data_IF_205692866422
#
_entry.id   IF_205692866422
#
_cell.length_a   1.000
_cell.length_b   1.000
_cell.length_c   1.000
_cell.angle_alpha   90.00
_cell.angle_beta   90.00
_cell.angle_gamma   90.00
#
_symmetry.space_group_name_H-M   'P 1'
#
loop_
_entity.id
_entity.type
_entity.pdbx_description
1 polymer ?
#
# COMPACT_ATOMS: atom_id res chain seq x y z
N UNK A 1 -10.60 -8.46 -27.74
CA UNK A 1 -10.32 -8.25 -26.25
C UNK A 1 -11.34 -7.90 -26.06
N UNK A 2 -11.85 -8.91 -24.79
CA UNK A 2 -12.95 -8.50 -24.01
C UNK A 2 -12.75 -7.56 -23.18
N UNK A 3 -12.93 -6.11 -22.97
CA UNK A 3 -12.56 -5.53 -22.02
C UNK A 3 -13.49 -5.75 -20.78
N UNK A 4 -13.07 -6.26 -19.40
CA UNK A 4 -13.21 -6.42 -18.44
C UNK A 4 -15.24 -5.63 -18.06
N UNK A 5 -15.77 -6.08 -16.80
CA UNK A 5 -17.17 -5.09 -16.61
C UNK A 5 -16.74 -3.84 -15.51
N UNK A 6 -17.38 -3.03 -15.90
CA UNK A 6 -17.10 -1.37 -15.33
C UNK A 6 -16.39 -1.77 -13.85
N UNK A 7 -17.62 -2.36 -13.61
CA UNK A 7 -17.62 -2.88 -11.76
C UNK A 7 -15.80 -3.40 -11.20
N UNK A 8 -15.28 -4.09 -12.14
CA UNK A 8 -14.40 -4.58 -11.94
C UNK A 8 -12.78 -3.70 -12.14
N UNK A 9 -13.76 -2.73 -13.92
CA UNK A 9 -12.21 -1.50 -13.73
C UNK A 9 -12.11 -0.59 -12.47
N UNK A 10 -13.44 0.06 -11.88
CA UNK A 10 -13.59 0.77 -10.73
C UNK A 10 -12.98 0.14 -9.49
N UNK A 11 -13.06 -1.26 -9.40
CA UNK A 11 -12.30 -1.62 -7.86
C UNK A 11 -10.58 -1.64 -8.79
N UNK A 12 -10.22 -2.16 -9.99
CA UNK A 12 -9.00 -1.67 -10.16
C UNK A 12 -8.77 -0.88 -10.27
N UNK A 13 -9.35 0.72 -10.38
CA UNK A 13 -8.96 1.73 -10.27
C UNK A 13 -7.88 2.22 -9.06
N UNK A 14 -9.47 1.81 -8.21
CA UNK A 14 -9.39 2.06 -6.50
C UNK A 14 -7.91 1.57 -5.80
N UNK A 15 -7.68 0.14 -5.86
CA UNK A 15 -6.49 -0.06 -5.67
C UNK A 15 -5.78 0.26 -5.97
N UNK A 16 -5.01 0.90 -7.18
CA UNK A 16 -4.10 1.51 -7.95
C UNK A 16 -4.01 2.90 -7.48
N UNK A 17 -4.84 3.49 -7.17
CA UNK A 17 -5.26 5.03 -6.77
C UNK A 17 -4.13 5.11 -5.30
N UNK A 18 -4.61 3.78 -4.07
CA UNK A 18 -4.03 3.21 -2.92
C UNK A 18 -2.70 2.73 -3.18
N UNK A 19 -2.46 1.75 -4.14
CA UNK A 19 -0.84 1.48 -4.69
C UNK A 19 0.15 2.31 -5.30
N UNK A 20 -0.38 3.56 -6.18
CA UNK A 20 0.56 4.65 -6.46
C UNK A 20 1.23 5.52 -5.83
N UNK A 21 0.96 5.32 -4.16
CA UNK A 21 1.65 6.53 -3.61
C UNK A 21 3.27 6.16 -3.22
N UNK A 22 4.09 6.95 -3.55
CA UNK A 22 5.97 6.58 -3.22
C UNK A 22 5.61 6.01 -2.02
N UNK A 23 5.28 6.48 -0.88
CA UNK A 23 5.25 5.83 0.82
C UNK A 23 5.14 4.40 1.02
N UNK A 24 3.73 4.20 0.31
CA UNK A 24 3.26 2.93 0.23
C UNK A 24 3.60 2.09 -0.63
N UNK A 25 4.14 2.53 -1.50
CA UNK A 25 4.73 1.33 -2.61
C UNK A 25 6.44 0.70 -1.83
N UNK A 26 6.82 1.93 -1.26
CA UNK A 26 7.91 1.42 -0.03
C UNK A 26 7.47 0.81 0.76
N UNK A 27 6.34 0.81 1.41
CA UNK A 27 5.97 -0.09 2.48
C UNK A 27 5.57 -1.59 1.59
N UNK A 28 5.75 -1.54 0.65
CA UNK A 28 4.72 -2.75 -0.04
C UNK A 28 6.05 -3.79 -0.48
N UNK A 29 7.44 -2.72 -0.69
CA UNK A 29 8.39 -3.24 -0.79
C UNK A 29 9.68 -3.75 0.13
N UNK A 30 9.26 -3.29 1.20
CA UNK A 30 10.05 -3.84 2.53
C UNK A 30 9.05 -5.10 3.20
N UNK A 31 7.62 -5.01 3.21
CA UNK A 31 6.95 -6.50 3.40
C UNK A 31 6.82 -7.31 2.26
N UNK A 32 7.34 -7.19 1.03
CA UNK A 32 7.72 -8.57 -0.05
C UNK A 32 8.75 -9.16 0.31
N UNK A 33 9.71 -8.86 1.36
CA UNK A 33 10.66 -9.13 2.33
C UNK A 33 10.35 -9.95 3.19
N UNK A 34 9.54 -9.79 3.78
CA UNK A 34 9.02 -10.76 4.94
C UNK A 34 8.15 -9.69 5.55
N UNK A 35 7.73 -10.81 6.97
CA UNK A 35 7.23 -9.37 7.49
C UNK A 35 7.81 -8.71 8.70
N UNK A 36 7.94 -7.08 8.95
CA UNK A 36 8.25 -6.18 9.38
C UNK A 36 7.67 -5.57 10.91
N UNK A 37 7.97 -5.82 11.49
CA UNK A 37 7.32 -4.53 12.94
C UNK A 37 7.57 -3.23 12.43
N UNK A 38 6.09 -2.13 12.37
CA UNK A 38 6.33 -1.24 12.55
C UNK A 38 6.89 -0.21 12.98
N UNK A 39 7.65 -0.24 13.53
CA UNK A 39 8.93 0.34 13.93
C UNK A 39 10.35 0.37 12.98
N UNK A 40 10.03 -1.06 12.59
CA UNK A 40 11.26 -0.90 11.73
C UNK A 40 10.93 -0.66 10.48
N UNK A 41 9.70 -0.11 10.08
CA UNK A 41 9.05 0.12 8.60
C UNK A 41 9.19 1.50 9.10
N UNK A 42 8.79 2.19 10.25
CA UNK A 42 9.59 3.88 10.53
C UNK A 42 10.94 4.42 10.41
N UNK A 43 11.64 3.21 11.35
CA UNK A 43 13.64 3.42 11.07
C UNK A 43 13.53 3.70 9.37
N UNK A 44 13.14 2.16 8.86
CA UNK A 44 13.31 2.58 7.21
C UNK A 44 13.05 3.63 6.25
N UNK A 45 12.16 4.19 6.54
CA UNK A 45 11.35 4.87 5.62
C UNK A 45 11.80 6.63 6.39
N UNK A 46 12.15 6.75 7.44
CA UNK A 46 12.10 7.93 8.31
C UNK A 46 11.12 9.27 8.29
N UNK A 47 9.56 7.67 8.46
CA UNK A 47 8.40 8.61 8.86
C UNK A 47 7.86 8.31 9.83
N UNK A 48 7.21 9.15 10.48
CA UNK A 48 6.66 9.15 11.85
C UNK A 48 5.83 7.67 11.37
N UNK A 49 5.55 7.31 12.88
CA UNK A 49 4.99 5.86 12.96
C UNK A 49 3.62 6.13 13.01
N UNK A 50 3.05 7.24 13.38
CA UNK A 50 1.27 7.24 13.01
C UNK A 50 0.95 7.31 11.28
N UNK A 51 2.11 7.74 10.83
CA UNK A 51 1.80 8.10 9.23
C UNK A 51 1.56 6.66 8.67
N UNK A 52 2.89 5.54 9.41
CA UNK A 52 3.21 4.48 8.57
C UNK A 52 1.79 3.67 8.74
N UNK A 53 1.42 3.76 10.21
CA UNK A 53 0.26 3.03 10.72
C UNK A 53 -1.44 3.37 9.16
N UNK A 54 -1.08 5.01 9.28
CA UNK A 54 -1.97 5.16 8.48
C UNK A 54 -2.30 4.67 7.03
N UNK A 55 -0.90 4.55 6.65
CA UNK A 55 -0.64 3.73 5.54
C UNK A 55 -1.14 2.49 4.95
N UNK A 56 -0.26 1.64 5.83
CA UNK A 56 -0.66 0.07 6.62
C UNK A 56 -2.23 0.08 6.69
N UNK A 57 -2.95 1.26 7.26
CA UNK A 57 -4.63 0.68 7.13
C UNK A 57 -5.03 0.82 6.05
N UNK A 58 -4.48 1.21 5.43
CA UNK A 58 -4.89 1.70 4.11
C UNK A 58 -4.61 0.63 3.23
N UNK A 59 -3.31 0.50 3.04
CA UNK A 59 -3.13 -1.12 2.31
C UNK A 59 -3.99 -2.08 2.52
N UNK A 60 -3.96 -2.07 4.12
CA UNK A 60 -5.17 -3.61 4.18
C UNK A 60 -6.17 -3.64 4.34
N UNK A 61 -6.85 -2.39 3.79
CA UNK A 61 -8.58 -2.42 3.48
C UNK A 61 -8.34 -2.61 1.52
N UNK A 62 -7.44 -2.59 0.95
CA UNK A 62 -7.63 -2.66 -0.30
C UNK A 62 -8.12 -4.23 -0.81
#
# INVERSE_FOLDING_TARGET
MKCTQKSDLESISNILTIVSQPNRLQIICLLNKGELCVCKITDALDLKQNLISHHLNLLKNI
#
